data_IF_374150376287
#
_entry.id   IF_374150376287
#
_cell.length_a   1.000
_cell.length_b   1.000
_cell.length_c   1.000
_cell.angle_alpha   90.00
_cell.angle_beta   90.00
_cell.angle_gamma   90.00
#
_symmetry.space_group_name_H-M   'P 1'
#
loop_
_entity.id
_entity.type
_entity.pdbx_description
1 polymer ?
#
# COMPACT_ATOMS: atom_id res chain seq x y z
N UNK A 1 -0.76 5.50 16.90
CA UNK A 1 0.04 4.69 17.59
C UNK A 1 0.96 3.84 16.75
N UNK A 2 2.10 4.44 16.17
CA UNK A 2 2.89 3.65 14.87
C UNK A 2 3.36 2.66 15.51
N UNK A 3 2.78 1.27 14.49
CA UNK A 3 3.07 -0.28 14.73
C UNK A 3 4.98 -0.70 14.97
N UNK A 4 5.51 0.77 14.29
CA UNK A 4 6.43 -0.27 13.43
C UNK A 4 7.60 0.31 14.24
N UNK A 5 8.22 -1.28 15.00
CA UNK A 5 9.56 -0.41 15.94
C UNK A 5 10.34 -0.42 14.81
N UNK A 6 11.14 0.97 15.05
CA UNK A 6 12.47 1.21 14.60
C UNK A 6 13.32 0.06 14.41
N UNK A 7 13.09 0.15 13.59
CA UNK A 7 14.74 -1.13 13.08
C UNK A 7 16.12 -0.62 13.52
N UNK A 8 16.94 -1.15 13.34
CA UNK A 8 18.33 -0.12 13.53
C UNK A 8 18.77 0.19 12.28
N UNK A 9 17.93 0.21 11.16
CA UNK A 9 18.49 0.78 9.74
C UNK A 9 17.87 2.60 10.06
N UNK A 10 18.86 2.92 8.97
CA UNK A 10 18.90 4.44 8.75
C UNK A 10 18.37 4.88 7.73
N UNK A 11 17.48 5.96 7.16
CA UNK A 11 17.96 6.79 5.70
C UNK A 11 18.92 7.71 6.18
N UNK A 12 19.95 7.34 4.96
CA UNK A 12 20.99 8.51 4.82
C UNK A 12 20.12 9.25 2.98
N UNK A 13 21.17 10.61 2.83
CA UNK A 13 20.73 10.72 1.52
C UNK A 13 19.78 10.85 0.38
N UNK A 14 20.00 10.32 -0.52
CA UNK A 14 18.45 10.37 -1.66
C UNK A 14 18.46 8.74 -2.09
N UNK A 15 16.89 8.37 -0.72
CA UNK A 15 16.71 7.44 -0.65
C UNK A 15 17.44 5.88 -0.45
N UNK A 16 18.73 6.08 0.26
CA UNK A 16 19.96 4.87 0.69
C UNK A 16 18.89 4.75 2.16
N UNK A 17 18.98 2.84 1.99
CA UNK A 17 18.61 2.35 3.93
C UNK A 17 19.81 1.64 3.89
N UNK A 18 20.54 2.22 4.84
CA UNK A 18 21.51 1.33 5.40
C UNK A 18 21.30 0.81 7.01
N UNK A 19 22.35 0.09 7.29
CA UNK A 19 22.46 -0.23 9.12
C UNK A 19 22.94 0.18 9.94
N UNK A 20 23.19 0.00 10.74
CA UNK A 20 23.63 0.41 12.27
C UNK A 20 25.40 0.57 12.08
N UNK A 21 26.22 -0.23 10.97
CA UNK A 21 27.28 -0.43 10.77
C UNK A 21 27.68 0.61 9.40
N UNK A 22 26.85 0.90 9.06
CA UNK A 22 26.58 1.84 7.55
C UNK A 22 26.86 1.53 6.49
N UNK A 23 26.23 -0.17 6.27
CA UNK A 23 26.30 -0.91 5.47
C UNK A 23 24.88 -0.80 4.39
N UNK A 24 25.21 -0.26 3.41
CA UNK A 24 23.97 -0.06 2.31
C UNK A 24 23.13 -1.49 2.39
N UNK A 25 22.01 -2.00 2.60
CA UNK A 25 21.17 -2.66 2.47
C UNK A 25 19.96 -2.24 1.52
N UNK A 26 19.74 -1.46 1.05
CA UNK A 26 18.61 -1.06 0.20
C UNK A 26 18.98 0.49 -0.38
N UNK A 27 18.33 0.57 -1.65
CA UNK A 27 18.26 2.19 -2.06
C UNK A 27 16.75 2.22 -2.92
N UNK A 28 15.85 2.75 -2.44
CA UNK A 28 14.87 3.59 -3.15
C UNK A 28 15.70 4.18 -3.94
N UNK A 29 15.38 3.97 -5.37
CA UNK A 29 15.61 4.83 -6.67
C UNK A 29 14.60 6.19 -6.62
N UNK A 30 14.78 7.24 -6.41
CA UNK A 30 14.25 8.58 -6.74
C UNK A 30 13.04 8.73 -7.86
N UNK A 31 13.78 7.56 -8.69
CA UNK A 31 13.03 7.62 -10.33
C UNK A 31 12.05 6.58 -10.11
N UNK A 32 11.99 5.81 -8.98
CA UNK A 32 10.68 4.86 -8.98
C UNK A 32 9.99 5.40 -7.70
N UNK A 33 10.38 6.50 -6.87
CA UNK A 33 8.94 7.04 -6.03
C UNK A 33 7.84 7.79 -6.49
N UNK A 34 8.19 8.41 -8.22
CA UNK A 34 7.24 8.94 -8.94
C UNK A 34 6.66 7.70 -9.19
N UNK A 35 7.16 7.14 -10.24
CA UNK A 35 6.62 5.09 -10.40
C UNK A 35 5.71 4.61 -10.05
N UNK A 36 5.89 4.33 -8.68
CA UNK A 36 5.75 3.91 -8.09
C UNK A 36 4.04 4.35 -7.37
N UNK A 37 3.87 5.80 -7.13
CA UNK A 37 2.98 6.59 -6.88
C UNK A 37 2.11 6.35 -8.34
N UNK A 38 2.39 6.70 -9.11
CA UNK A 38 2.27 6.58 -10.68
C UNK A 38 1.31 4.98 -10.71
N UNK A 39 1.96 4.29 -10.29
CA UNK A 39 1.02 2.47 -10.40
C UNK A 39 0.15 2.34 -9.72
N UNK A 40 0.28 3.22 -8.83
CA UNK A 40 -1.00 3.32 -7.97
C UNK A 40 -2.06 4.20 -8.24
N UNK A 41 -1.59 5.19 -8.92
CA UNK A 41 -2.59 6.32 -9.81
C UNK A 41 -3.10 5.95 -10.73
N UNK A 42 -1.82 4.98 -11.66
CA UNK A 42 -2.02 5.03 -13.47
C UNK A 42 -3.11 3.26 -13.61
N UNK A 43 -3.13 2.92 -12.77
CA UNK A 43 -4.26 1.87 -13.17
C UNK A 43 -6.24 1.82 -11.91
N UNK A 44 -6.74 3.05 -12.90
CA UNK A 44 -7.75 3.73 -12.50
C UNK A 44 -8.73 2.23 -12.97
N UNK A 45 -8.60 0.86 -13.65
CA UNK A 45 -9.08 -0.52 -13.42
C UNK A 45 -9.03 -1.45 -12.21
N UNK A 46 -7.83 -0.71 -11.65
CA UNK A 46 -7.58 -1.70 -10.76
C UNK A 46 -8.52 -0.77 -9.02
N UNK A 47 -8.32 0.63 -9.59
CA UNK A 47 -9.06 1.21 -8.45
C UNK A 47 -10.88 0.38 -9.17
N UNK A 48 -11.19 0.74 -10.04
CA UNK A 48 -12.41 0.65 -10.26
C UNK A 48 -13.03 -1.49 -10.12
N UNK A 49 -11.73 -2.04 -10.27
CA UNK A 49 -11.78 -3.48 -9.51
C UNK A 49 -11.81 -3.71 -7.97
N UNK A 50 -11.30 -2.80 -7.40
CA UNK A 50 -11.56 -2.40 -5.89
C UNK A 50 -12.62 -2.30 -5.09
N UNK A 51 -13.40 -1.17 -6.61
CA UNK A 51 -14.89 -0.48 -6.10
C UNK A 51 -16.04 -1.46 -6.12
N UNK A 52 -15.90 -2.26 -7.34
CA UNK A 52 -16.70 -3.42 -7.90
C UNK A 52 -16.39 -4.43 -6.73
N UNK A 53 -15.37 -5.15 -6.40
CA UNK A 53 -15.20 -5.98 -5.04
C UNK A 53 -15.68 -5.51 -4.00
N UNK A 54 -15.41 -4.46 -3.15
CA UNK A 54 -16.45 -3.87 -2.26
C UNK A 54 -17.67 -3.96 -2.08
N UNK A 55 -18.36 -3.78 -3.73
CA UNK A 55 -19.52 -4.06 -3.93
C UNK A 55 -20.11 -5.17 -3.59
N UNK A 56 -19.50 -6.25 -4.36
CA UNK A 56 -19.80 -7.69 -4.50
C UNK A 56 -19.90 -8.45 -2.70
N UNK A 57 -19.04 -7.48 -2.57
CA UNK A 57 -18.64 -8.03 -0.55
C UNK A 57 -19.89 -7.88 0.61
N UNK A 58 -19.95 -6.09 0.15
CA UNK A 58 -21.02 -5.65 0.84
C UNK A 58 -22.70 -5.38 0.25
N UNK A 59 -23.08 -5.84 -0.68
CA UNK A 59 -24.23 -5.84 -1.33
C UNK A 59 -24.66 -7.39 -1.42
N UNK A 60 -23.70 -8.33 -2.64
CA UNK A 60 -24.06 -9.33 -2.88
C UNK A 60 -23.65 -10.43 -1.71
N UNK A 61 -23.03 -10.05 -0.08
CA UNK A 61 -22.65 -11.10 0.58
C UNK A 61 -21.07 -11.73 0.47
N UNK A 62 -20.61 -11.69 -0.34
CA UNK A 62 -19.11 -12.19 -1.09
C UNK A 62 -19.05 -13.69 -0.80
N UNK A 63 -17.73 -14.02 -1.19
CA UNK A 63 -17.56 -15.38 -0.76
C UNK A 63 -17.77 -15.81 0.48
N UNK A 64 -18.67 -17.32 0.43
CA UNK A 64 -18.41 -17.98 1.89
C UNK A 64 -17.22 -18.55 2.39
N UNK A 65 -17.03 -17.94 3.54
CA UNK A 65 -15.60 -18.56 4.40
C UNK A 65 -14.77 -17.41 4.84
N UNK A 66 -14.98 -16.37 4.03
CA UNK A 66 -14.67 -14.62 4.49
C UNK A 66 -14.78 -14.40 5.73
N UNK A 67 -14.36 -13.47 5.99
CA UNK A 67 -14.75 -12.60 7.16
C UNK A 67 -15.26 -11.01 6.05
N UNK A 68 -16.52 -10.81 5.94
CA UNK A 68 -16.54 -9.61 4.93
C UNK A 68 -16.73 -8.75 5.24
N UNK A 69 -16.68 -8.02 6.74
CA UNK A 69 -16.49 -6.86 7.34
C UNK A 69 -14.68 -6.43 7.23
N UNK A 70 -13.87 -7.77 7.68
CA UNK A 70 -12.79 -7.59 7.68
C UNK A 70 -12.18 -7.35 6.08
N UNK A 71 -12.51 -7.91 4.98
CA UNK A 71 -12.31 -7.73 3.77
C UNK A 71 -13.22 -5.91 3.02
N UNK A 72 -13.87 -5.81 3.87
CA UNK A 72 -14.73 -4.61 3.31
C UNK A 72 -13.69 -3.34 3.76
N UNK A 73 -12.82 -3.18 5.03
CA UNK A 73 -12.16 -2.38 5.59
C UNK A 73 -11.15 -2.27 4.39
N UNK A 74 -10.30 -3.74 4.62
CA UNK A 74 -9.25 -3.88 3.16
C UNK A 74 -9.44 -2.76 2.36
N UNK A 75 -10.64 -3.51 1.41
CA UNK A 75 -10.66 -2.21 0.09
C UNK A 75 -11.09 -1.23 0.02
N UNK A 76 -11.73 -0.61 1.37
CA UNK A 76 -12.01 1.07 1.92
C UNK A 76 -10.53 1.54 1.73
N UNK A 77 -9.54 0.97 2.62
CA UNK A 77 -8.08 1.36 2.62
C UNK A 77 -7.63 1.73 1.34
N UNK A 78 -7.64 0.54 1.10
CA UNK A 78 -6.93 1.01 -0.43
C UNK A 78 -7.23 1.88 -1.50
N UNK A 79 -8.93 1.85 -1.47
CA UNK A 79 -9.64 2.82 -2.08
C UNK A 79 -8.89 4.60 -1.73
N UNK A 80 -9.28 4.32 -0.25
CA UNK A 80 -9.18 5.84 -0.06
C UNK A 80 -7.51 6.22 -0.26
N UNK A 81 -6.76 5.23 -0.20
CA UNK A 81 -5.41 5.41 -0.68
C UNK A 81 -4.89 6.10 -1.64
N UNK A 82 -5.66 5.56 -2.72
CA UNK A 82 -5.67 5.66 -4.17
C UNK A 82 -6.70 6.96 -4.37
N UNK A 83 -7.35 7.48 -3.67
CA UNK A 83 -8.09 8.94 -4.27
C UNK A 83 -7.15 9.69 -3.60
N UNK A 84 -6.46 9.37 -2.76
CA UNK A 84 -5.35 11.04 -1.94
C UNK A 84 -4.77 11.03 -3.12
N UNK A 85 -3.91 12.14 -3.12
CA UNK A 85 -3.13 12.88 -4.21
C UNK A 85 -1.64 12.56 -3.93
#
# INVERSE_FOLDING_TARGET
>A
MSKNTPGPWEHEGDGVIVDAAGKQLAMVSPHLREANARLIAAAPELLEACRAALYGVVDRGGPDGLDKEEVADYLRAAITKAEEP
#
